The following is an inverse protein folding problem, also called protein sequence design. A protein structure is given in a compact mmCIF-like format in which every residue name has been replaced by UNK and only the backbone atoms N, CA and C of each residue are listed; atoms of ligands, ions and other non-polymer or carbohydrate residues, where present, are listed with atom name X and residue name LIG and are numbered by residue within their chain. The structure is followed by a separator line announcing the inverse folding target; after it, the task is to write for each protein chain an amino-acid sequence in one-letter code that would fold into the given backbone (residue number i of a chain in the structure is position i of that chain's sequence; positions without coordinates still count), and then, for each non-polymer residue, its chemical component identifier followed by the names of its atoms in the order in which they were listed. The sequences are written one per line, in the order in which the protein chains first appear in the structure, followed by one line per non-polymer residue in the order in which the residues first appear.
data_IF_549977619857
#
_entry.id   IF_549977619857
#
_cell.length_a   1.000
_cell.length_b   1.000
_cell.length_c   1.000
_cell.angle_alpha   90.00
_cell.angle_beta   90.00
_cell.angle_gamma   90.00
#
_symmetry.space_group_name_H-M   'P 1'
#
loop_
_entity.id
_entity.type
_entity.pdbx_description
1 polymer ?
#
# COMPACT_ATOMS: atom_id res chain seq x y z
N UNK A 1 21.60 49.04 -21.64
CA UNK A 1 21.96 47.63 -21.61
C UNK A 1 21.64 46.70 -20.51
N UNK A 2 20.18 47.07 -20.05
CA UNK A 2 19.21 46.31 -19.33
C UNK A 2 18.45 45.25 -19.45
N UNK A 3 18.40 45.57 -20.88
CA UNK A 3 17.34 44.31 -21.76
C UNK A 3 17.30 42.93 -22.05
N UNK A 4 18.50 42.54 -21.84
CA UNK A 4 18.68 41.11 -21.79
C UNK A 4 18.40 40.16 -21.13
N UNK A 5 18.83 40.60 -19.84
CA UNK A 5 18.84 39.95 -18.80
C UNK A 5 17.16 39.49 -18.14
N UNK A 6 16.48 40.46 -18.16
CA UNK A 6 14.66 40.01 -17.83
C UNK A 6 14.50 39.05 -18.93
N UNK A 7 14.74 38.99 -20.26
CA UNK A 7 14.43 38.01 -21.18
C UNK A 7 14.93 36.37 -20.78
N UNK A 8 16.21 36.14 -20.41
CA UNK A 8 16.35 35.08 -19.73
C UNK A 8 15.83 34.29 -18.05
N UNK A 9 15.69 35.47 -17.35
CA UNK A 9 14.69 34.87 -16.32
C UNK A 9 13.35 34.72 -16.48
N UNK A 10 12.62 35.57 -17.70
CA UNK A 10 11.20 34.93 -17.86
C UNK A 10 11.35 34.03 -18.45
N UNK A 11 12.15 33.52 -19.46
CA UNK A 11 12.30 32.47 -20.27
C UNK A 11 12.65 30.77 -19.61
N UNK A 12 13.33 30.78 -18.06
CA UNK A 12 13.26 29.79 -17.58
C UNK A 12 12.61 29.65 -16.51
N UNK A 13 11.48 31.22 -15.79
CA UNK A 13 10.28 30.75 -15.47
C UNK A 13 9.13 30.17 -16.32
N UNK A 14 8.86 30.62 -17.49
CA UNK A 14 8.15 30.17 -18.49
C UNK A 14 8.16 28.90 -18.93
N UNK A 15 9.77 28.14 -19.27
CA UNK A 15 10.41 27.20 -19.21
C UNK A 15 9.83 25.79 -18.15
N UNK A 16 9.91 26.80 -16.92
CA UNK A 16 9.51 25.41 -15.55
C UNK A 16 8.11 25.03 -15.43
N UNK A 17 7.32 26.54 -15.90
CA UNK A 17 5.87 25.92 -15.64
C UNK A 17 5.28 25.52 -17.45
N UNK A 18 6.36 25.81 -18.33
CA UNK A 18 5.88 24.40 -19.14
C UNK A 18 5.79 23.33 -19.13
N UNK A 19 7.30 22.86 -18.56
CA UNK A 19 8.09 21.48 -18.59
C UNK A 19 6.89 21.03 -17.47
N UNK A 20 6.63 21.63 -15.97
CA UNK A 20 5.16 21.51 -15.26
C UNK A 20 3.92 21.11 -16.10
N UNK A 21 3.57 21.51 -16.89
CA UNK A 21 2.61 21.41 -17.88
C UNK A 21 2.72 20.43 -18.95
N UNK A 22 3.69 20.08 -19.64
CA UNK A 22 4.03 19.13 -20.29
C UNK A 22 4.19 17.99 -19.84
N UNK A 23 4.82 17.76 -17.95
CA UNK A 23 5.33 16.38 -17.16
C UNK A 23 3.74 16.04 -16.72
N UNK A 24 2.82 16.86 -17.50
CA UNK A 24 1.21 16.01 -17.16
C UNK A 24 0.38 15.31 -18.38
N UNK A 25 0.84 15.83 -19.49
CA UNK A 25 0.18 15.56 -20.81
C UNK A 25 1.11 14.35 -21.90
N UNK A 26 2.20 13.79 -21.53
CA UNK A 26 2.98 13.18 -21.73
C UNK A 26 3.95 12.10 -21.54
N UNK A 27 3.72 10.73 -21.99
CA UNK A 27 4.56 9.83 -21.40
C UNK A 27 5.33 9.42 -20.27
N UNK A 28 5.66 9.80 -19.13
CA UNK A 28 5.96 10.52 -17.86
C UNK A 28 7.44 9.46 -17.70
N UNK A 29 8.27 10.01 -17.06
CA UNK A 29 9.51 9.48 -16.81
C UNK A 29 8.84 8.66 -15.08
N UNK A 30 10.21 8.16 -14.98
CA UNK A 30 10.30 6.99 -13.51
C UNK A 30 9.36 7.91 -12.66
N UNK A 31 9.95 8.66 -12.05
CA UNK A 31 9.50 10.24 -11.64
C UNK A 31 8.10 10.68 -11.30
N UNK A 32 7.37 10.42 -12.55
CA UNK A 32 5.91 11.20 -12.46
C UNK A 32 5.20 9.56 -12.37
N UNK A 33 5.33 8.63 -12.08
CA UNK A 33 4.32 7.02 -12.21
C UNK A 33 4.53 7.25 -10.37
N UNK A 34 6.19 7.53 -10.12
CA UNK A 34 6.09 7.10 -8.63
C UNK A 34 5.17 8.53 -7.74
N UNK A 35 5.30 9.35 -8.52
CA UNK A 35 4.22 10.60 -7.92
C UNK A 35 2.72 10.11 -7.83
N UNK A 36 2.35 9.92 -8.85
CA UNK A 36 1.44 9.22 -8.90
C UNK A 36 0.53 8.24 -8.30
N UNK A 37 1.77 7.04 -7.64
CA UNK A 37 1.37 5.83 -6.86
C UNK A 37 1.40 6.51 -5.92
N UNK A 38 2.35 7.47 -5.18
CA UNK A 38 2.15 7.85 -3.80
C UNK A 38 0.34 9.07 -3.66
N UNK A 39 0.75 9.74 -4.77
CA UNK A 39 -0.58 10.50 -4.44
C UNK A 39 -1.79 9.86 -4.54
N UNK A 40 -2.18 8.72 -5.14
CA UNK A 40 -2.93 7.57 -5.30
C UNK A 40 -3.04 7.39 -3.73
N UNK A 41 -2.27 6.38 -3.45
CA UNK A 41 -2.08 5.47 -1.90
C UNK A 41 -2.30 6.58 -1.48
N UNK A 42 -2.05 8.12 -0.66
CA UNK A 42 -2.41 8.67 0.50
C UNK A 42 -3.60 8.91 0.22
N UNK A 43 -4.37 9.53 -1.11
CA UNK A 43 -5.48 10.21 -1.57
C UNK A 43 -6.66 8.80 -1.07
N UNK A 44 -6.59 7.76 -1.39
CA UNK A 44 -7.26 6.75 -1.10
C UNK A 44 -7.54 6.63 0.62
N UNK A 45 -6.18 6.50 1.34
CA UNK A 45 -5.91 6.54 2.62
C UNK A 45 -7.00 7.60 3.33
N UNK A 46 -6.96 9.13 2.75
CA UNK A 46 -7.89 10.16 3.41
C UNK A 46 -8.87 9.73 3.16
N UNK A 47 -9.67 9.23 1.92
CA UNK A 47 -10.84 8.82 1.77
C UNK A 47 -11.75 7.73 2.58
N UNK A 48 -10.49 6.65 2.87
CA UNK A 48 -10.96 5.50 4.00
C UNK A 48 -10.68 6.17 4.99
N UNK A 49 -10.33 7.12 5.93
CA UNK A 49 -9.96 7.63 6.97
C UNK A 49 -10.97 8.80 7.39
N UNK A 50 -11.60 8.95 6.33
CA UNK A 50 -13.24 9.86 6.12
C UNK A 50 -14.46 9.51 6.21
N UNK A 51 -14.30 8.15 5.74
CA UNK A 51 -15.85 7.39 5.55
C UNK A 51 -16.68 6.67 7.16
N UNK A 52 -15.98 6.89 8.36
CA UNK A 52 -16.57 7.05 9.61
C UNK A 52 -17.01 7.90 10.17
N UNK A 53 -16.82 9.46 9.02
CA UNK A 53 -17.63 10.45 9.66
C UNK A 53 -16.45 11.44 9.64
N UNK A 54 -15.40 11.01 10.88
CA UNK A 54 -14.35 11.63 11.27
C UNK A 54 -13.15 11.26 11.13
N UNK A 55 -11.69 11.36 10.92
CA UNK A 55 -10.23 11.55 10.56
C UNK A 55 -9.90 11.32 12.03
N UNK A 56 -9.59 10.39 12.66
CA UNK A 56 -9.04 9.81 14.02
C UNK A 56 -7.06 10.43 13.53
N UNK A 57 -6.87 10.57 15.46
CA UNK A 57 -5.80 10.65 15.22
C UNK A 57 -4.36 9.42 14.97
N UNK A 58 -5.27 8.17 14.96
CA UNK A 58 -4.57 6.95 14.17
C UNK A 58 -4.45 6.51 12.89
N UNK A 59 -5.34 7.35 11.60
CA UNK A 59 -5.73 7.70 10.92
C UNK A 59 -4.41 8.59 10.52
N UNK A 60 -4.21 9.86 10.98
CA UNK A 60 -2.97 10.80 10.51
C UNK A 60 -1.91 9.76 10.94
N UNK A 61 -1.61 9.28 12.13
CA UNK A 61 -0.42 8.11 12.93
C UNK A 61 -0.55 7.39 11.56
N UNK A 62 -0.73 6.60 11.17
CA UNK A 62 -0.55 5.16 9.85
C UNK A 62 0.01 6.50 8.76
N UNK A 63 -1.01 7.38 8.33
CA UNK A 63 -0.69 7.93 6.79
C UNK A 63 0.74 8.86 6.89
N UNK A 64 1.21 8.74 8.49
CA UNK A 64 2.33 9.91 8.78
C UNK A 64 3.59 8.57 8.81
N UNK A 65 3.32 7.77 9.62
CA UNK A 65 4.27 6.48 9.61
C UNK A 65 4.38 5.71 8.34
N UNK A 66 3.17 5.76 7.30
CA UNK A 66 4.18 5.41 6.10
C UNK A 66 4.89 6.77 5.40
N UNK A 67 4.44 7.27 5.40
CA UNK A 67 5.20 8.59 4.92
C UNK A 67 6.60 8.47 5.33
N UNK A 68 6.74 8.69 6.83
CA UNK A 68 7.86 7.84 7.88
C UNK A 68 8.61 7.03 6.73
N UNK A 69 8.21 5.89 6.81
CA UNK A 69 8.77 4.70 6.29
C UNK A 69 9.11 4.36 5.01
N UNK A 70 8.18 5.13 4.21
CA UNK A 70 8.65 5.86 2.57
C UNK A 70 9.82 6.65 2.47
N UNK A 71 10.57 7.40 3.75
CA UNK A 71 11.10 8.38 3.68
C UNK A 71 11.10 9.53 2.64
N UNK A 72 9.72 9.80 2.84
CA UNK A 72 9.23 10.96 2.44
C UNK A 72 9.81 12.09 3.36
N UNK A 73 10.21 13.20 2.11
CA UNK A 73 10.96 14.19 2.21
C UNK A 73 10.57 15.22 1.23
N UNK A 74 10.82 17.02 1.86
CA UNK A 74 10.24 17.64 1.17
C UNK A 74 9.30 18.35 0.90
N UNK A 75 9.40 17.84 -0.89
CA UNK A 75 8.01 18.05 -1.30
C UNK A 75 7.55 16.96 -1.66
N UNK A 76 8.08 15.71 -1.89
CA UNK A 76 6.98 14.54 -2.37
C UNK A 76 6.41 13.96 -0.63
N UNK A 77 6.90 14.60 0.79
CA UNK A 77 6.16 14.37 1.85
C UNK A 77 4.81 15.93 1.53
N UNK A 78 4.97 16.86 0.95
CA UNK A 78 4.10 17.28 0.59
C UNK A 78 3.02 17.52 -0.17
N UNK A 79 3.49 16.94 -1.39
CA UNK A 79 2.25 16.33 -1.73
C UNK A 79 1.56 15.08 -1.53
N UNK A 80 2.18 14.18 -0.89
CA UNK A 80 1.71 12.84 -0.27
C UNK A 80 0.57 13.42 0.71
N UNK A 81 1.29 14.33 1.94
CA UNK A 81 -0.64 15.31 2.85
C UNK A 81 -1.11 15.69 2.03
N UNK A 82 -0.96 16.44 0.73
CA UNK A 82 -2.07 16.97 0.33
C UNK A 82 -2.88 16.29 -0.59
N UNK A 83 -2.65 15.03 -1.15
CA UNK A 83 -3.38 13.89 -1.84
C UNK A 83 -4.15 13.66 -0.44
N UNK A 84 -3.63 13.20 0.78
CA UNK A 84 -4.37 12.57 1.99
C UNK A 84 -5.29 13.89 2.02
N UNK A 85 -5.17 14.95 2.12
CA UNK A 85 -6.55 16.13 2.45
C UNK A 85 -7.44 16.03 1.17
N UNK A 86 -6.99 15.94 -0.30
CA UNK A 86 -7.42 15.60 -1.23
C UNK A 86 -8.93 14.56 -1.07
N UNK A 87 -8.26 13.89 -0.97
CA UNK A 87 -8.80 11.87 -0.43
C UNK A 87 -10.14 12.01 0.22
N UNK A 88 -10.13 12.80 1.40
CA UNK A 88 -10.78 13.00 2.17
C UNK A 88 -12.23 14.18 1.69
N UNK A 89 -12.28 14.80 0.40
CA UNK A 89 -13.03 16.09 0.21
C UNK A 89 -14.43 15.06 -0.56
N UNK A 90 -15.40 15.82 -0.18
CA UNK A 90 -16.67 14.86 -0.72
C UNK A 90 -16.82 14.66 -2.07
N UNK A 91 -16.16 15.67 -2.79
CA UNK A 91 -16.00 15.19 -4.51
C UNK A 91 -14.90 14.43 -4.84
N UNK A 92 -13.98 13.71 -4.17
CA UNK A 92 -13.06 13.10 -4.65
C UNK A 92 -13.69 11.64 -5.70
N UNK A 93 -13.37 11.59 -6.30
CA UNK A 93 -13.63 10.59 -7.39
C UNK A 93 -12.35 9.39 -7.49
N UNK A 94 -13.12 8.35 -6.42
CA UNK A 94 -12.37 7.04 -6.35
C UNK A 94 -11.73 6.04 -7.12
N UNK A 95 -13.42 5.85 -7.81
CA UNK A 95 -13.26 4.84 -9.09
C UNK A 95 -12.77 5.50 -10.30
N UNK A 96 -12.61 6.67 -10.66
CA UNK A 96 -11.76 7.35 -12.10
C UNK A 96 -9.89 7.78 -11.34
N UNK A 97 -9.83 7.71 -10.21
CA UNK A 97 -8.00 7.49 -9.40
C UNK A 97 -7.77 6.01 -9.30
N UNK A 98 -8.39 5.16 -8.99
CA UNK A 98 -8.38 3.92 -9.43
C UNK A 98 -8.16 3.45 -10.49
N UNK A 99 -9.06 4.01 -11.03
CA UNK A 99 -8.51 3.55 -12.66
C UNK A 99 -7.58 4.01 -13.34
N UNK A 100 -7.20 5.17 -12.86
CA UNK A 100 -6.02 5.93 -13.50
C UNK A 100 -4.66 5.11 -12.75
N UNK A 101 -4.67 4.49 -11.55
CA UNK A 101 -3.46 3.41 -10.98
C UNK A 101 -3.40 2.63 -11.24
N UNK A 102 -4.61 1.75 -12.11
CA UNK A 102 -4.54 0.53 -12.59
C UNK A 102 -3.36 0.77 -13.99
N UNK A 103 -3.79 2.03 -14.65
CA UNK A 103 -3.23 2.38 -15.79
C UNK A 103 -1.33 2.08 -15.82
N UNK A 104 -1.57 3.04 -14.78
CA UNK A 104 0.15 3.17 -14.37
C UNK A 104 0.76 2.09 -13.68
N UNK A 105 0.26 1.25 -13.29
CA UNK A 105 0.58 -0.04 -12.72
C UNK A 105 0.64 -1.26 -13.66
N UNK A 106 0.60 -0.51 -14.61
CA UNK A 106 -0.02 -1.30 -15.95
C UNK A 106 -0.16 -3.41 -15.72
N UNK A 107 -1.56 -3.02 -14.86
CA UNK A 107 -2.24 -4.29 -14.32
C UNK A 107 -1.13 -5.37 -13.87
N UNK A 108 -0.19 -5.00 -13.47
CA UNK A 108 0.71 -5.68 -12.32
C UNK A 108 -0.07 -5.86 -11.04
N UNK A 109 -0.50 -7.37 -11.38
CA UNK A 109 -1.11 -7.91 -10.09
C UNK A 109 -0.67 -7.47 -8.67
N UNK A 110 0.73 -7.94 -8.39
CA UNK A 110 1.39 -8.00 -7.29
C UNK A 110 1.36 -6.47 -6.49
N UNK A 111 1.54 -5.34 -7.42
CA UNK A 111 1.86 -4.17 -6.91
C UNK A 111 0.20 -3.74 -6.57
N UNK A 112 -0.76 -3.80 -7.67
CA UNK A 112 -1.93 -3.66 -6.92
C UNK A 112 -2.42 -4.37 -5.60
N UNK A 113 -1.88 -5.37 -5.56
CA UNK A 113 -2.05 -6.17 -4.33
C UNK A 113 -1.16 -5.38 -3.05
N UNK A 114 -0.17 -4.92 -3.06
CA UNK A 114 0.58 -4.42 -2.33
C UNK A 114 -0.47 -2.92 -1.96
N UNK A 115 -0.97 -1.80 -2.62
CA UNK A 115 -1.73 -0.95 -2.90
C UNK A 115 -2.52 -1.70 -1.83
N UNK A 116 -3.69 -2.63 -2.23
CA UNK A 116 -5.07 -2.73 -1.51
C UNK A 116 -4.30 -2.93 -0.07
N UNK A 117 -3.17 -3.65 0.47
CA UNK A 117 -3.01 -4.35 1.66
C UNK A 117 -2.42 -3.23 2.51
N UNK A 118 -2.52 -2.27 1.69
CA UNK A 118 -2.03 -0.75 2.28
C UNK A 118 -3.25 -0.02 2.87
N UNK A 119 -4.25 -0.54 1.88
CA UNK A 119 -5.64 0.48 2.31
C UNK A 119 -6.36 -0.56 3.08
N UNK A 120 -6.43 -2.01 3.13
CA UNK A 120 -6.66 -3.20 4.61
C UNK A 120 -6.39 -2.50 5.66
N UNK A 121 -4.74 -2.55 5.40
CA UNK A 121 -3.98 -1.65 6.94
C UNK A 121 -4.82 -1.02 7.47
N UNK A 122 -5.09 0.90 6.29
CA UNK A 122 -5.94 1.87 6.75
C UNK A 122 -6.81 1.82 7.42
N UNK A 123 -7.99 0.66 6.69
CA UNK A 123 -9.02 0.47 7.54
C UNK A 123 -8.72 -0.18 9.22
N UNK A 124 -8.37 -0.66 8.88
CA UNK A 124 -7.99 -1.65 9.63
C UNK A 124 -7.11 -0.59 11.46
N UNK A 125 -6.85 -0.08 10.95
CA UNK A 125 -6.00 1.53 11.65
C UNK A 125 -6.30 1.61 13.40
N UNK A 126 -7.62 1.58 13.75
CA UNK A 126 -7.97 1.47 14.84
C UNK A 126 -8.78 0.15 15.31
N UNK A 127 -8.26 -1.00 14.60
CA UNK A 127 -8.65 -2.23 15.42
C UNK A 127 -9.90 -2.73 14.43
N UNK A 128 -10.39 -2.16 14.65
CA UNK A 128 -12.06 -2.57 14.16
C UNK A 128 -12.66 -2.19 12.28
N UNK A 129 -13.05 -2.51 11.44
CA UNK A 129 -13.49 -2.46 9.96
C UNK A 129 -14.88 -2.09 10.09
N UNK A 130 -15.24 -1.15 9.63
CA UNK A 130 -16.49 -0.36 9.84
C UNK A 130 -16.87 -0.58 8.61
N UNK A 131 -18.44 -0.58 8.47
CA UNK A 131 -19.17 -1.22 7.20
C UNK A 131 -19.14 -0.31 5.98
N UNK A 132 -18.76 0.60 6.32
CA UNK A 132 -18.37 2.23 5.62
C UNK A 132 -16.94 1.67 4.74
N UNK A 133 -15.88 1.70 5.17
CA UNK A 133 -14.78 1.42 4.77
C UNK A 133 -14.44 -0.14 4.42
N UNK A 134 -15.14 -1.26 4.54
CA UNK A 134 -15.39 -2.52 3.90
C UNK A 134 -16.16 -2.08 2.19
N UNK A 135 -16.99 -1.12 2.40
CA UNK A 135 -18.03 -0.82 1.26
C UNK A 135 -16.69 -0.18 0.28
N UNK A 136 -15.75 0.77 0.79
CA UNK A 136 -15.03 1.06 0.30
C UNK A 136 -13.76 0.70 -0.41
N UNK A 137 -13.19 -0.54 0.62
CA UNK A 137 -12.61 -1.71 0.10
C UNK A 137 -12.96 -2.61 -0.74
N UNK A 138 -14.22 -2.97 -1.10
CA UNK A 138 -14.85 -3.63 -1.72
C UNK A 138 -14.64 -2.81 -3.04
N UNK A 139 -14.79 -1.53 -3.10
CA UNK A 139 -15.10 -0.66 -4.87
C UNK A 139 -13.24 -0.37 -4.71
N UNK A 140 -12.22 -0.35 -4.13
CA UNK A 140 -11.17 -0.62 -4.68
C UNK A 140 -10.98 -2.59 -5.09
N UNK A 141 -11.10 -3.06 -4.56
CA UNK A 141 -10.69 -4.55 -4.68
C UNK A 141 -11.50 -4.97 -6.52
N UNK A 142 -12.70 -4.34 -6.32
CA UNK A 142 -13.32 -4.11 -7.76
C UNK A 142 -12.52 -3.59 -8.99
N UNK A 143 -12.38 -2.53 -9.09
CA UNK A 143 -11.20 -1.09 -9.54
C UNK A 143 -10.08 -2.26 -9.83
N UNK A 144 -9.87 -2.58 -9.02
CA UNK A 144 -7.62 -3.50 -9.12
C UNK A 144 -8.31 -4.68 -9.58
N UNK A 145 -9.57 -4.67 -10.24
CA UNK A 145 -9.44 -6.71 -10.41
C UNK A 145 -9.63 -8.09 -10.17
N UNK A 146 -9.53 -7.52 -8.32
CA UNK A 146 -9.77 -8.74 -7.25
C UNK A 146 -11.47 -8.86 -7.07
N UNK A 147 -11.43 -10.38 -6.43
CA UNK A 147 -12.81 -10.55 -6.57
C UNK A 147 -12.94 -10.45 -4.98
N UNK A 148 -14.02 -10.11 -4.42
CA UNK A 148 -14.83 -10.21 -3.01
C UNK A 148 -14.12 -11.41 -2.23
N UNK A 149 -14.10 -12.71 -2.33
CA UNK A 149 -13.08 -13.93 -1.72
C UNK A 149 -12.06 -13.28 -1.50
N UNK A 150 -11.15 -12.98 -2.56
CA UNK A 150 -9.92 -12.62 -2.23
C UNK A 150 -9.36 -11.14 -2.06
N UNK A 151 -10.66 -10.14 -1.73
CA UNK A 151 -10.56 -9.06 -0.53
C UNK A 151 -10.77 -9.85 0.97
N UNK A 152 -11.61 -10.38 1.22
CA UNK A 152 -11.85 -11.11 2.56
C UNK A 152 -10.88 -12.19 2.60
N UNK A 153 -10.20 -12.91 1.65
CA UNK A 153 -9.15 -13.58 2.07
C UNK A 153 -7.74 -12.57 2.93
N UNK A 154 -7.77 -11.22 1.90
CA UNK A 154 -6.20 -10.41 2.48
C UNK A 154 -6.44 -9.75 4.17
N UNK A 155 -7.72 -9.55 3.98
CA UNK A 155 -8.29 -9.07 5.31
C UNK A 155 -8.22 -9.62 6.50
N UNK A 156 -8.45 -11.40 6.36
CA UNK A 156 -8.18 -12.27 7.75
C UNK A 156 -6.71 -12.75 7.52
N UNK A 157 -6.56 -12.39 6.62
CA UNK A 157 -4.71 -12.49 6.80
C UNK A 157 -4.31 -11.24 7.47
N UNK A 158 -4.64 -10.38 6.97
CA UNK A 158 -4.57 -8.72 8.02
C UNK A 158 -4.40 -8.99 9.46
N UNK A 159 -5.62 -9.23 9.58
CA UNK A 159 -6.25 -9.55 10.43
C UNK A 159 -5.09 -10.38 11.81
N UNK A 160 -5.18 -12.01 11.19
CA UNK A 160 -4.12 -12.91 11.71
C UNK A 160 -2.80 -12.27 11.84
N UNK A 161 -2.21 -11.36 11.05
CA UNK A 161 -0.91 -11.08 11.32
C UNK A 161 -0.92 -9.70 12.28
N UNK A 162 -1.72 -8.64 12.60
CA UNK A 162 -2.14 -7.86 13.81
C UNK A 162 -1.98 -8.99 14.85
N UNK A 163 -2.64 -9.49 15.35
CA UNK A 163 -2.85 -10.42 16.64
C UNK A 163 -1.25 -11.34 16.21
N UNK A 164 -0.77 -12.02 15.56
CA UNK A 164 0.46 -12.61 15.55
C UNK A 164 1.57 -11.74 16.14
N UNK A 165 1.19 -10.19 15.58
CA UNK A 165 2.51 -9.05 15.73
C UNK A 165 2.29 -8.78 17.49
N UNK A 166 1.24 -8.47 17.76
CA UNK A 166 0.65 -8.03 19.00
C UNK A 166 0.97 -8.81 19.99
N UNK A 167 1.25 -10.37 19.69
CA UNK A 167 1.43 -11.04 21.41
C UNK A 167 2.34 -10.55 22.03
N UNK A 168 1.38 -10.52 23.79
CA UNK A 168 2.33 -9.53 24.54
C UNK A 168 3.31 -10.45 25.16
N UNK A 169 4.31 -9.82 25.33
CA UNK A 169 5.56 -10.18 25.82
C UNK A 169 6.07 -11.67 25.96
N UNK A 170 6.23 -12.28 26.78
CA UNK A 170 7.10 -13.88 27.12
C UNK A 170 6.13 -14.83 25.77
N UNK A 171 4.70 -14.37 25.58
CA UNK A 171 4.08 -15.53 24.92
C UNK A 171 4.66 -15.37 23.34
N UNK A 172 5.10 -16.28 23.07
CA UNK A 172 5.20 -16.73 21.22
C UNK A 172 3.91 -16.60 20.72
N UNK A 173 3.99 -16.35 19.82
CA UNK A 173 3.33 -16.27 18.74
C UNK A 173 2.09 -16.88 18.58
N UNK A 174 0.85 -16.71 18.48
CA UNK A 174 -0.39 -18.18 17.54
C UNK A 174 -0.08 -19.28 16.95
N UNK A 175 0.13 -20.27 17.40
CA UNK A 175 0.23 -20.95 15.89
C UNK A 175 -0.84 -20.92 15.15
N UNK A 176 -1.83 -20.81 15.77
CA UNK A 176 -3.17 -20.77 14.69
C UNK A 176 -3.24 -19.58 13.90
N UNK A 177 -2.86 -18.37 15.12
CA UNK A 177 -2.63 -16.70 13.68
C UNK A 177 -1.37 -17.35 12.65
N UNK A 178 -0.89 -17.86 13.00
CA UNK A 178 0.76 -18.70 12.17
C UNK A 178 0.08 -18.90 11.13
N UNK A 179 -0.62 -20.09 10.98
CA UNK A 179 -1.20 -20.64 9.92
C UNK A 179 -2.43 -19.27 9.33
N UNK A 180 -3.07 -18.76 9.61
CA UNK A 180 -4.13 -17.76 9.22
C UNK A 180 -2.85 -16.88 8.39
N UNK A 181 -1.83 -16.23 8.71
CA UNK A 181 -1.11 -15.43 7.76
C UNK A 181 -0.30 -15.89 6.62
N UNK A 182 -0.04 -17.48 6.96
CA UNK A 182 -0.02 -18.46 5.44
C UNK A 182 -0.92 -18.98 4.56
N UNK A 183 -2.46 -18.31 4.85
CA UNK A 183 -4.16 -18.68 4.33
C UNK A 183 -3.84 -19.85 4.44
N UNK A 184 -3.61 -20.63 5.57
CA UNK A 184 -4.24 -22.31 5.75
C UNK A 184 -4.93 -22.45 6.92
N UNK A 185 -5.47 -23.08 7.17
CA UNK A 185 -5.82 -23.98 8.30
C UNK A 185 -4.88 -24.72 9.06
N UNK A 186 -5.11 -25.18 10.24
CA UNK A 186 -4.39 -26.26 11.04
C UNK A 186 -4.24 -27.53 10.83
N UNK A 187 -4.94 -28.23 10.05
CA UNK A 187 -5.34 -29.04 8.82
C UNK A 187 -4.38 -29.36 7.64
N UNK A 188 -3.84 -28.77 7.36
CA UNK A 188 -2.82 -28.52 5.99
C UNK A 188 -1.43 -29.27 6.30
N UNK A 189 -1.38 -30.08 5.10
CA UNK A 189 -0.20 -30.87 4.69
C UNK A 189 1.12 -29.94 5.38
N UNK A 190 2.12 -30.84 5.35
CA UNK A 190 3.52 -29.74 5.38
C UNK A 190 3.68 -29.59 3.67
N UNK A 191 3.26 -30.30 2.64
CA UNK A 191 3.61 -30.12 1.33
C UNK A 191 2.53 -28.37 1.37
N UNK A 192 1.66 -28.73 1.69
CA UNK A 192 1.04 -27.11 1.18
C UNK A 192 1.26 -26.09 2.18
N UNK A 193 1.57 -26.43 3.32
CA UNK A 193 2.70 -24.86 4.31
C UNK A 193 4.04 -24.76 3.30
N UNK A 194 4.61 -25.53 2.87
CA UNK A 194 5.46 -25.07 2.14
C UNK A 194 5.52 -24.72 0.43
N UNK A 195 3.99 -24.82 0.19
CA UNK A 195 3.58 -24.01 -1.01
C UNK A 195 3.21 -22.65 -1.10
N UNK A 196 2.42 -22.75 0.09
CA UNK A 196 1.79 -21.43 0.49
C UNK A 196 2.94 -20.30 0.94
N UNK A 197 3.71 -20.93 1.84
CA UNK A 197 4.96 -19.86 1.97
C UNK A 197 5.74 -19.92 1.01
N UNK A 198 6.29 -20.57 -0.15
CA UNK A 198 6.64 -20.03 -1.62
C UNK A 198 5.76 -18.82 -1.69
N UNK A 199 4.70 -19.37 -2.23
CA UNK A 199 3.86 -18.44 -3.13
C UNK A 199 3.89 -17.02 -2.87
N UNK A 200 3.69 -16.96 -0.68
CA UNK A 200 3.76 -15.92 -0.26
C UNK A 200 5.03 -14.95 -0.65
N UNK A 201 6.01 -15.21 -0.71
CA UNK A 201 7.28 -14.97 -0.59
C UNK A 201 7.72 -14.65 -1.81
N UNK A 202 6.76 -15.51 -3.30
CA UNK A 202 7.47 -14.52 -4.50
C UNK A 202 6.07 -14.32 -5.13
N UNK A 203 5.25 -13.79 -4.20
CA UNK A 203 4.38 -12.38 -4.04
C UNK A 203 4.61 -11.14 -3.49
N UNK A 204 5.41 -11.28 -2.49
CA UNK A 204 5.95 -10.17 -1.37
C UNK A 204 7.35 -9.89 -1.53
N UNK A 205 8.18 -10.33 -2.06
CA UNK A 205 9.96 -10.19 -2.57
C UNK A 205 10.45 -8.71 -3.04
N UNK A 206 11.18 -8.18 -2.37
CA UNK A 206 10.80 -6.84 -2.77
C UNK A 206 11.95 -6.48 -3.99
N UNK A 207 12.64 -7.60 -4.99
CA UNK A 207 13.17 -6.90 -5.68
C UNK A 207 12.33 -7.84 -7.01
N UNK A 208 11.31 -8.29 -6.84
CA UNK A 208 10.59 -9.23 -7.83
C UNK A 208 9.43 -7.79 -7.84
N UNK A 209 8.95 -7.50 -6.40
CA UNK A 209 8.12 -5.84 -6.53
C UNK A 209 8.47 -4.69 -7.40
N UNK A 210 10.13 -4.70 -7.38
CA UNK A 210 10.55 -3.66 -7.75
C UNK A 210 10.71 -3.91 -9.36
N UNK A 211 11.21 -4.88 -9.61
CA UNK A 211 11.35 -5.32 -10.86
C UNK A 211 9.87 -5.21 -11.29
N UNK A 212 9.13 -5.06 -11.06
CA UNK A 212 7.32 -5.05 -11.52
C UNK A 212 6.93 -3.91 -11.06
N UNK A 213 7.60 -2.72 -10.72
CA UNK A 213 7.40 -1.35 -10.75
C UNK A 213 6.71 -0.88 -9.41
N UNK A 214 7.02 -1.38 -8.30
CA UNK A 214 6.48 -1.45 -7.21
C UNK A 214 7.87 0.32 -6.79
N UNK A 215 7.56 1.59 -6.68
CA UNK A 215 8.49 2.16 -5.98
C UNK A 215 9.78 2.36 -5.10
N UNK A 216 10.75 2.16 -5.54
CA UNK A 216 11.97 1.88 -4.76
C UNK A 216 11.60 2.23 -3.24
N UNK A 217 11.43 3.74 -2.65
CA UNK A 217 11.11 3.43 -1.52
C UNK A 217 10.09 2.93 -0.76
N UNK A 218 9.38 1.83 -1.58
CA UNK A 218 8.32 1.08 -0.87
C UNK A 218 9.20 -0.50 -0.63
N UNK A 219 10.13 -0.60 -0.80
CA UNK A 219 11.13 -1.62 -0.52
C UNK A 219 10.94 -2.16 0.82
N UNK A 220 11.25 -0.82 1.53
CA UNK A 220 11.22 -1.33 3.04
C UNK A 220 10.37 -1.98 3.74
N UNK A 221 8.83 -1.65 3.17
CA UNK A 221 7.64 -1.90 3.43
C UNK A 221 7.12 -3.84 3.09
N UNK A 222 7.70 -4.02 1.75
CA UNK A 222 7.81 -4.99 0.96
C UNK A 222 8.80 -6.35 2.19
N UNK A 223 10.06 -5.35 2.46
CA UNK A 223 10.97 -6.74 3.21
C UNK A 223 10.36 -6.84 4.89
N UNK A 224 9.24 -6.17 5.18
CA UNK A 224 8.63 -6.18 6.13
C UNK A 224 7.78 -7.56 6.33
N UNK A 225 6.86 -7.45 4.91
CA UNK A 225 5.74 -8.54 4.85
C UNK A 225 6.66 -9.48 4.78
N UNK A 226 7.99 -9.56 3.83
CA UNK A 226 8.27 -10.75 3.08
C UNK A 226 8.59 -11.19 5.07
N UNK A 227 9.24 -10.85 5.88
CA UNK A 227 9.82 -11.13 7.01
C UNK A 227 8.74 -11.39 7.67
N UNK A 228 7.56 -11.17 7.87
CA UNK A 228 5.86 -11.64 8.80
C UNK A 228 5.66 -12.86 8.33
N UNK A 229 5.83 -12.93 6.76
CA UNK A 229 5.60 -14.29 6.20
C UNK A 229 6.89 -14.99 6.98
N UNK A 230 7.32 -14.89 6.82
CA UNK A 230 8.81 -15.43 7.46
C UNK A 230 8.46 -16.40 8.69
N UNK A 231 8.49 -15.35 9.63
CA UNK A 231 8.32 -15.55 11.17
C UNK A 231 6.95 -16.63 11.12
N UNK A 232 5.62 -15.83 10.44
CA UNK A 232 4.74 -17.31 10.43
C UNK A 232 4.99 -18.72 10.03
N UNK A 233 5.99 -18.51 9.13
CA UNK A 233 6.67 -19.99 8.46
C UNK A 233 7.29 -20.76 9.48
N UNK A 234 8.20 -19.90 10.08
CA UNK A 234 9.07 -20.78 10.59
C UNK A 234 8.20 -21.33 12.39
N UNK A 235 7.40 -20.42 12.61
CA UNK A 235 6.41 -20.73 13.94
C UNK A 235 6.12 -21.96 13.55
N UNK A 236 4.80 -22.01 12.54
CA UNK A 236 4.49 -23.48 11.72
C UNK A 236 5.38 -24.63 11.99
N UNK A 237 6.13 -24.40 10.83
CA UNK A 237 8.01 -25.39 10.75
C UNK A 237 8.25 -25.93 12.03
N UNK A 238 8.26 -25.07 13.35
CA UNK A 238 8.96 -25.32 14.59
C UNK A 238 7.70 -26.19 15.37
N UNK A 239 6.50 -25.85 15.18
CA UNK A 239 5.74 -26.73 15.81
C UNK A 239 4.73 -27.61 15.62
N UNK A 240 5.56 -27.93 13.93
CA UNK A 240 5.35 -29.13 13.80
C UNK A 240 6.40 -30.47 13.27
N UNK A 241 7.69 -29.83 14.14
CA UNK A 241 8.91 -30.50 13.90
C UNK A 241 9.46 -30.86 12.27
N UNK A 242 8.94 -29.60 11.26
CA UNK A 242 9.80 -30.23 9.70
C UNK A 242 10.71 -29.85 9.93
N UNK A 243 11.17 -30.55 8.96
CA UNK A 243 12.68 -30.74 7.96
C UNK A 243 12.79 -29.56 7.29
#
# INVERSE_FOLDING_TARGET
MFGRFFGALLGIWLGHLYDKRMAASQGLPGGSRQAQFFNTTFAVMGHIAKASGRVTENDIRMATSLMDMLRLSGTARKDAQQAFREGKEPDFELEASLRRFRRITFGRREVQQMFLEIQIQTALSDGELQDKEYAILQVIARELGFSSFQLDELLKRWQAELRFQQAPGDHRPSVADAYEVLGLSESASDQDIKRAYRKLMNEHHPDKLVAKGLPEEMMELAKRKAQDIQAAYDRVKSNRGMR
#
